data_IF_221588930206
#
_entry.id   IF_221588930206
#
_cell.length_a   1.000
_cell.length_b   1.000
_cell.length_c   1.000
_cell.angle_alpha   90.00
_cell.angle_beta   90.00
_cell.angle_gamma   90.00
#
_symmetry.space_group_name_H-M   'P 1'
#
loop_
_entity.id
_entity.type
_entity.pdbx_description
1 polymer ?
#
# COMPACT_ATOMS: atom_id res chain seq x y z
N UNK A 1 16.44 10.42 8.11
CA UNK A 1 16.17 10.11 7.02
C UNK A 1 14.14 9.97 8.00
N UNK A 2 13.37 10.91 7.94
CA UNK A 2 11.85 10.67 8.54
C UNK A 2 10.96 10.26 7.58
N UNK A 3 10.77 8.83 7.88
CA UNK A 3 9.76 8.08 7.66
C UNK A 3 8.05 8.95 7.28
N UNK A 4 8.26 9.70 5.94
CA UNK A 4 7.16 10.28 5.23
C UNK A 4 5.58 9.28 5.25
N UNK A 5 4.70 9.66 6.26
CA UNK A 5 3.71 8.77 6.86
C UNK A 5 2.20 9.16 6.79
N UNK A 6 1.11 8.74 6.49
CA UNK A 6 -0.12 9.27 6.64
C UNK A 6 -0.92 8.73 7.68
N UNK A 7 -1.01 9.26 8.89
CA UNK A 7 -2.27 9.01 9.83
C UNK A 7 -3.40 9.11 9.73
N UNK A 8 -4.42 8.41 9.91
CA UNK A 8 -6.13 9.08 10.14
C UNK A 8 -6.03 8.90 11.25
N UNK A 9 -6.34 9.78 11.89
CA UNK A 9 -6.86 9.72 13.23
C UNK A 9 -8.32 10.07 13.36
N UNK A 10 -9.21 9.29 14.39
CA UNK A 10 -10.29 9.86 14.48
C UNK A 10 -10.64 10.35 15.92
N UNK A 11 -11.71 11.11 15.60
CA UNK A 11 -12.44 12.54 16.65
C UNK A 11 -12.85 12.13 17.53
N UNK A 12 -13.49 11.01 17.64
CA UNK A 12 -14.91 10.77 18.25
C UNK A 12 -14.88 9.86 19.62
N UNK A 13 -13.92 9.40 19.99
CA UNK A 13 -13.93 8.51 21.26
C UNK A 13 -12.44 8.25 21.95
N UNK A 14 -12.40 7.82 23.58
CA UNK A 14 -11.50 8.22 24.43
C UNK A 14 -10.46 7.16 24.84
N UNK A 15 -11.17 6.44 23.90
CA UNK A 15 -9.85 5.04 24.22
C UNK A 15 -8.85 4.58 22.45
N UNK A 16 -7.80 3.75 23.14
CA UNK A 16 -6.68 3.23 22.22
C UNK A 16 -7.60 2.96 20.85
N UNK A 17 -7.27 3.87 19.86
CA UNK A 17 -7.77 3.44 18.65
C UNK A 17 -6.74 2.93 17.49
N UNK A 18 -7.28 2.09 16.96
CA UNK A 18 -6.24 1.04 15.76
C UNK A 18 -5.82 2.08 14.81
N UNK A 19 -4.64 2.71 14.63
CA UNK A 19 -4.04 2.98 13.73
C UNK A 19 -3.64 2.29 12.74
N UNK A 20 -4.53 2.86 11.86
CA UNK A 20 -3.98 1.93 10.35
C UNK A 20 -3.20 3.24 9.84
N UNK A 21 -1.83 2.77 9.46
CA UNK A 21 -0.26 3.46 9.20
C UNK A 21 0.02 3.10 7.63
N UNK A 22 -0.62 4.11 6.57
CA UNK A 22 0.29 4.09 5.46
C UNK A 22 1.35 4.46 4.82
N UNK A 23 2.63 3.39 4.37
CA UNK A 23 3.73 3.82 3.80
C UNK A 23 3.60 4.41 2.81
N UNK A 24 4.60 5.49 2.12
CA UNK A 24 4.20 5.50 0.32
C UNK A 24 5.63 4.62 0.36
N UNK A 25 5.79 3.86 -1.12
CA UNK A 25 7.04 3.29 -2.06
C UNK A 25 8.48 3.93 -1.73
N UNK A 26 8.16 5.10 -1.98
CA UNK A 26 9.41 6.18 -1.98
C UNK A 26 10.35 6.10 -0.86
N UNK A 27 9.95 6.35 0.18
CA UNK A 27 9.99 6.50 1.61
C UNK A 27 10.35 5.41 2.47
N UNK A 28 9.72 4.35 1.69
CA UNK A 28 9.33 3.09 2.69
C UNK A 28 10.57 2.38 2.95
N UNK A 29 10.88 2.14 3.85
CA UNK A 29 12.08 1.41 4.50
C UNK A 29 12.00 -0.23 3.83
N UNK A 30 13.57 -0.59 3.22
CA UNK A 30 13.66 -2.14 2.87
C UNK A 30 13.70 -3.34 3.32
N UNK A 31 12.73 -4.02 2.86
CA UNK A 31 12.65 -5.30 3.50
C UNK A 31 11.62 -5.43 4.64
N UNK A 32 10.74 -4.41 4.85
CA UNK A 32 9.89 -3.82 6.02
C UNK A 32 8.50 -4.29 5.25
N UNK A 33 8.06 -5.34 6.10
CA UNK A 33 6.33 -5.22 6.39
C UNK A 33 5.84 -4.12 6.11
N UNK A 34 4.92 -3.49 4.98
CA UNK A 34 4.45 -2.01 5.59
C UNK A 34 3.01 -2.43 4.96
N UNK A 35 2.02 -1.22 5.44
CA UNK A 35 0.73 -1.27 4.27
C UNK A 35 1.07 -0.14 3.41
N UNK A 36 0.77 -0.28 2.17
CA UNK A 36 0.09 0.65 1.07
C UNK A 36 -1.16 0.68 0.16
N UNK A 37 -1.44 1.80 -0.18
CA UNK A 37 -2.38 2.18 -0.73
C UNK A 37 -1.76 2.24 -2.64
N UNK A 38 -2.18 1.54 -3.54
CA UNK A 38 -1.57 1.32 -4.84
C UNK A 38 -2.86 1.39 -5.78
N UNK A 39 -2.28 1.90 -6.66
CA UNK A 39 -3.19 2.07 -7.98
C UNK A 39 -2.73 0.99 -8.80
N UNK A 40 -3.20 0.06 -9.75
CA UNK A 40 -2.85 -0.94 -10.46
C UNK A 40 -3.01 -0.24 -12.20
N UNK A 41 -1.74 -0.20 -12.57
CA UNK A 41 -1.58 0.17 -14.18
C UNK A 41 -2.34 -0.93 -15.20
N UNK A 42 -1.24 -1.89 -15.42
CA UNK A 42 -1.23 -2.69 -16.04
C UNK A 42 -0.46 -4.09 -15.59
N UNK A 43 -0.50 -5.64 -16.31
CA UNK A 43 0.14 -6.26 -16.46
C UNK A 43 1.48 -6.15 -17.14
N UNK A 44 2.77 -6.31 -16.37
CA UNK A 44 4.22 -6.01 -17.21
C UNK A 44 5.05 -7.55 -16.97
N UNK A 45 5.08 -8.22 -18.33
CA UNK A 45 5.60 -9.66 -17.60
C UNK A 45 4.93 -10.69 -16.66
N UNK A 46 5.50 -10.48 -15.72
CA UNK A 46 5.33 -11.46 -14.26
C UNK A 46 4.58 -10.81 -13.22
N UNK A 47 4.86 -9.15 -13.25
CA UNK A 47 4.86 -8.26 -12.40
C UNK A 47 3.68 -6.96 -12.74
N UNK A 48 3.35 -6.25 -11.93
CA UNK A 48 2.13 -5.28 -12.61
C UNK A 48 2.24 -4.11 -12.00
N UNK A 49 2.53 -3.02 -13.28
CA UNK A 49 3.15 -1.63 -13.06
C UNK A 49 2.06 -0.83 -12.11
N UNK A 50 2.11 -0.46 -10.93
CA UNK A 50 1.43 0.03 -10.60
C UNK A 50 1.91 1.72 -9.67
N UNK A 51 1.18 2.36 -9.29
CA UNK A 51 1.87 3.87 -8.62
C UNK A 51 0.97 4.27 -7.53
N UNK A 52 1.69 4.96 -6.53
CA UNK A 52 1.03 5.87 -5.28
C UNK A 52 0.95 7.37 -5.57
N UNK A 53 0.59 7.73 -4.40
CA UNK A 53 1.21 9.33 -4.50
C UNK A 53 2.90 9.60 -4.81
N UNK A 54 3.47 8.59 -4.45
CA UNK A 54 5.09 8.99 -4.25
C UNK A 54 5.57 8.77 -5.39
N UNK A 55 5.21 7.62 -6.44
CA UNK A 55 6.33 6.91 -6.92
C UNK A 55 5.57 6.06 -8.38
N UNK A 56 5.90 5.71 -8.66
CA UNK A 56 6.38 4.47 -10.19
C UNK A 56 6.82 2.79 -9.47
N UNK A 57 6.27 2.22 -10.00
CA UNK A 57 6.82 1.14 -9.09
C UNK A 57 6.35 -0.46 -9.50
N UNK A 58 7.06 -1.64 -9.40
CA UNK A 58 6.51 -2.74 -10.01
C UNK A 58 5.57 -3.73 -8.59
N UNK A 59 4.82 -4.36 -9.10
CA UNK A 59 4.57 -5.25 -7.93
C UNK A 59 4.71 -6.80 -8.15
N UNK A 60 5.47 -7.78 -7.59
CA UNK A 60 5.41 -9.00 -7.75
C UNK A 60 4.15 -9.78 -6.89
N UNK A 61 3.19 -10.21 -7.40
CA UNK A 61 1.89 -11.15 -6.72
C UNK A 61 1.44 -12.32 -7.37
N UNK A 62 1.13 -13.31 -6.90
CA UNK A 62 0.68 -14.36 -7.20
C UNK A 62 -1.38 -14.22 -7.60
N UNK A 63 -1.65 -13.40 -7.25
CA UNK A 63 -2.87 -12.62 -7.35
C UNK A 63 -2.91 -12.11 -8.76
N UNK A 64 -4.32 -11.97 -9.34
CA UNK A 64 -4.93 -11.54 -10.64
C UNK A 64 -5.30 -10.29 -10.26
N UNK A 65 -4.74 -9.41 -10.56
CA UNK A 65 -4.97 -8.06 -9.92
C UNK A 65 -5.73 -7.15 -11.41
N UNK A 66 -7.30 -6.17 -11.52
CA UNK A 66 -7.62 -5.71 -12.03
C UNK A 66 -6.98 -4.10 -12.50
N UNK A 67 -6.89 -4.31 -13.72
CA UNK A 67 -6.13 -2.34 -13.89
C UNK A 67 -7.37 -1.25 -13.56
N UNK A 68 -6.61 -0.63 -13.23
CA UNK A 68 -7.27 1.14 -12.87
C UNK A 68 -8.29 0.75 -11.74
N UNK A 69 -7.47 -0.05 -10.58
CA UNK A 69 -8.28 -0.72 -9.22
C UNK A 69 -7.41 -0.39 -7.89
N UNK A 70 -7.77 0.44 -6.99
CA UNK A 70 -6.79 0.73 -5.77
C UNK A 70 -6.90 -0.69 -4.54
N UNK A 71 -6.02 -0.93 -4.64
CA UNK A 71 -5.41 -2.42 -3.48
C UNK A 71 -4.84 -1.46 -2.80
N UNK A 72 -5.41 -2.09 -1.53
CA UNK A 72 -4.24 -2.10 -0.15
C UNK A 72 -3.58 -3.36 0.31
N UNK A 73 -2.12 -2.93 0.25
CA UNK A 73 -1.36 -4.23 -0.48
C UNK A 73 -0.43 -3.92 1.16
N UNK A 74 -0.52 -5.51 2.00
CA UNK A 74 0.61 -5.37 2.48
C UNK A 74 1.83 -6.64 2.03
N UNK A 75 3.01 -5.52 2.49
CA UNK A 75 4.19 -6.42 1.15
C UNK A 75 5.80 -5.01 2.22
N UNK A 76 6.66 -5.82 1.00
CA UNK A 76 7.89 -5.73 1.17
C UNK A 76 8.80 -5.23 -0.03
N UNK A 77 9.13 -3.86 -0.08
CA UNK A 77 9.73 -3.36 -1.02
C UNK A 77 11.14 -3.74 -0.93
N UNK A 78 11.99 -4.26 -1.75
CA UNK A 78 13.38 -4.42 -2.02
C UNK A 78 14.42 -3.91 -2.66
N UNK A 79 13.85 -3.29 -3.53
CA UNK A 79 14.54 -2.95 -4.79
C UNK A 79 14.55 -1.55 -4.60
N UNK A 80 15.62 -0.29 -4.71
CA UNK A 80 15.49 1.18 -4.59
C UNK A 80 15.15 1.83 -6.00
N UNK A 81 16.22 1.35 -6.98
CA UNK A 81 15.92 1.68 -8.78
C UNK A 81 15.00 1.82 -9.44
N UNK A 82 14.05 0.65 -9.27
CA UNK A 82 13.00 0.69 -9.82
C UNK A 82 11.80 0.01 -9.19
N UNK A 83 11.79 -0.09 -7.68
CA UNK A 83 10.83 -0.09 -6.70
C UNK A 83 10.11 -1.71 -6.80
N UNK A 84 10.58 -2.58 -6.46
CA UNK A 84 9.88 -3.34 -6.53
C UNK A 84 9.14 -4.06 -4.95
N UNK A 85 7.67 -3.96 -5.20
CA UNK A 85 6.90 -4.38 -4.06
C UNK A 85 6.38 -5.86 -4.27
N UNK A 86 6.94 -6.72 -3.40
CA UNK A 86 6.25 -7.79 -3.45
C UNK A 86 5.34 -7.84 -2.05
N UNK A 87 3.71 -8.22 -2.92
CA UNK A 87 3.18 -8.52 -2.19
C UNK A 87 2.95 -9.78 -1.69
N UNK A 88 2.29 -9.43 0.52
CA UNK A 88 2.15 -10.81 0.41
C UNK A 88 0.73 -11.19 0.79
N UNK A 89 0.18 -9.92 0.96
CA UNK A 89 -1.71 -10.41 1.11
C UNK A 89 -2.08 -8.29 0.15
N UNK A 90 -3.30 -8.80 -0.91
CA UNK A 90 -3.60 -7.88 -1.40
C UNK A 90 -4.87 -7.81 -1.21
N UNK A 91 -5.67 -6.81 -0.93
CA UNK A 91 -7.15 -6.75 -1.58
C UNK A 91 -7.66 -5.06 -1.63
N UNK A 92 -8.65 -5.54 -3.28
CA UNK A 92 -9.58 -4.61 -3.15
C UNK A 92 -9.86 -3.64 -2.24
N UNK A 93 -9.60 -2.57 -2.28
CA UNK A 93 -9.69 -0.84 -1.61
C UNK A 93 -11.09 -1.01 -1.25
N UNK A 94 -11.77 -1.18 -0.69
CA UNK A 94 -13.05 -1.17 0.47
C UNK A 94 -13.14 0.18 1.25
N UNK A 95 -12.77 1.78 0.83
CA UNK A 95 -13.66 2.69 1.52
C UNK A 95 -14.25 2.67 2.69
N UNK A 96 -15.26 2.03 2.47
CA UNK A 96 -16.56 1.77 3.62
C UNK A 96 -15.92 1.11 4.38
N UNK A 97 -15.34 -0.48 4.20
CA UNK A 97 -14.94 -1.12 5.61
C UNK A 97 -13.50 -0.37 6.32
N UNK A 98 -12.83 0.26 5.26
CA UNK A 98 -11.49 0.96 5.80
C UNK A 98 -12.19 2.12 7.05
N UNK A 99 -13.41 2.99 6.57
CA UNK A 99 -14.06 3.78 7.80
C UNK A 99 -14.61 3.14 9.14
N UNK A 100 -15.07 2.09 8.35
CA UNK A 100 -15.75 1.37 9.90
C UNK A 100 -14.81 0.92 10.31
N UNK A 101 -13.94 0.26 10.08
CA UNK A 101 -12.67 -0.18 10.53
C UNK A 101 -11.51 1.28 11.91
N UNK A 102 -11.97 2.07 11.43
CA UNK A 102 -11.26 3.24 11.93
C UNK A 102 -12.20 4.03 12.98
N UNK A 103 -13.79 4.37 12.35
CA UNK A 103 -14.41 5.13 13.38
C UNK A 103 -14.87 4.26 14.86
#
# INVERSE_FOLDING_TARGET
ITDATSEILSTRYPERRTRLKLSFIKNSILNKTCMFAVTIIRRVGDCYSAYDQSTYFLIKTRENLIPNKKYLVYGKVKFRKFYLLYAEHIELLNYKNILYRIL
#
